data_IF_355695905303
#
_entry.id   IF_355695905303
#
_cell.length_a   1.000
_cell.length_b   1.000
_cell.length_c   1.000
_cell.angle_alpha   90.00
_cell.angle_beta   90.00
_cell.angle_gamma   90.00
#
_symmetry.space_group_name_H-M   'P 1'
#
loop_
_entity.id
_entity.type
_entity.pdbx_description
1 polymer ?
#
# COMPACT_ATOMS: atom_id res chain seq x y z
N UNK A 1 -8.28 -15.99 6.76
CA UNK A 1 -7.55 -16.09 5.64
C UNK A 1 -7.05 -14.68 5.29
N UNK A 2 -6.25 -14.21 5.57
CA UNK A 2 -6.04 -12.65 4.99
C UNK A 2 -5.94 -12.29 3.64
N UNK A 3 -6.86 -12.44 2.80
CA UNK A 3 -7.11 -11.97 1.33
C UNK A 3 -6.08 -10.88 0.80
N UNK A 4 -4.72 -10.98 1.80
CA UNK A 4 -3.83 -9.56 1.23
C UNK A 4 -4.07 -9.55 -0.15
N UNK A 5 -3.96 -7.87 -1.37
CA UNK A 5 -3.59 -8.42 -2.88
C UNK A 5 -2.65 -8.64 -2.96
N UNK A 6 -2.02 -9.22 -3.90
CA UNK A 6 -0.33 -9.09 -4.81
C UNK A 6 -0.15 -7.42 -5.00
N UNK A 7 0.83 -7.24 -4.32
CA UNK A 7 1.08 -5.65 -4.64
C UNK A 7 2.61 -5.76 -6.08
N UNK A 8 2.85 -7.27 -6.19
CA UNK A 8 3.62 -7.36 -7.24
C UNK A 8 2.59 -6.97 -8.60
N UNK A 9 1.02 -7.74 -8.83
CA UNK A 9 0.53 -7.46 -9.63
C UNK A 9 0.67 -5.92 -10.47
N UNK A 10 0.38 -5.62 -11.92
CA UNK A 10 0.37 -4.65 -12.75
C UNK A 10 -1.00 -4.47 -12.86
N UNK A 11 -2.08 -5.02 -12.67
CA UNK A 11 -3.52 -4.44 -12.83
C UNK A 11 -3.64 -4.15 -11.43
N UNK A 12 -3.27 -4.53 -10.17
CA UNK A 12 -3.46 -3.89 -9.29
C UNK A 12 -2.91 -2.72 -8.42
N UNK A 13 -1.80 -2.31 -9.06
CA UNK A 13 -0.84 -1.00 -9.43
C UNK A 13 -1.60 -0.09 -10.17
N UNK A 14 -2.11 -0.42 -10.95
CA UNK A 14 -2.83 0.44 -11.77
C UNK A 14 -4.25 0.90 -11.75
N UNK A 15 -4.87 -0.01 -10.58
CA UNK A 15 -6.57 -0.09 -10.17
C UNK A 15 -6.24 1.41 -8.82
N UNK A 16 -5.14 1.36 -8.39
CA UNK A 16 -4.72 1.64 -6.49
C UNK A 16 -3.69 2.94 -7.00
N UNK A 17 -4.25 4.18 -6.13
CA UNK A 17 -3.19 5.61 -6.55
C UNK A 17 -2.33 5.25 -5.15
N UNK A 18 -1.17 6.46 -4.93
CA UNK A 18 -0.66 6.98 -3.54
C UNK A 18 -1.19 7.26 -2.99
N UNK A 19 -1.91 8.25 -3.06
CA UNK A 19 -2.95 8.56 -1.85
C UNK A 19 -3.91 7.84 -1.47
N UNK A 20 -4.31 6.66 -1.98
CA UNK A 20 -4.87 5.07 -1.34
C UNK A 20 -4.09 4.67 -0.01
N UNK A 21 -3.05 4.26 -1.28
CA UNK A 21 -2.67 3.43 -0.22
C UNK A 21 -1.44 4.29 0.78
N UNK A 22 -1.46 5.54 0.82
CA UNK A 22 -0.80 6.28 2.03
C UNK A 22 -2.32 6.42 2.76
N UNK A 23 -3.25 6.00 2.25
CA UNK A 23 -4.88 6.07 3.64
C UNK A 23 -5.19 4.72 3.85
N UNK A 24 -4.46 3.61 3.42
CA UNK A 24 -4.90 2.21 3.69
C UNK A 24 -4.18 2.07 4.86
N UNK A 25 -2.57 2.46 4.59
CA UNK A 25 -1.21 2.35 5.59
C UNK A 25 -1.35 3.05 7.12
N UNK A 26 -2.19 4.36 6.77
CA UNK A 26 -2.71 4.90 7.95
C UNK A 26 -3.71 4.54 9.09
N UNK A 27 -5.30 3.99 8.45
CA UNK A 27 -6.28 4.00 8.70
C UNK A 27 -6.36 1.99 8.78
N UNK A 28 -5.78 1.23 8.12
CA UNK A 28 -6.16 0.25 8.42
C UNK A 28 -6.85 -0.58 7.38
N UNK A 29 -6.88 -1.45 6.47
CA UNK A 29 -7.88 -1.55 6.03
C UNK A 29 -8.10 -3.56 5.76
N UNK A 30 -9.81 -3.74 6.77
CA UNK A 30 -9.98 -5.09 6.86
C UNK A 30 -9.30 -6.02 7.93
N UNK A 31 -8.26 -6.49 7.65
CA UNK A 31 -7.55 -7.64 9.19
C UNK A 31 -6.33 -6.65 8.98
N UNK A 32 -5.95 -5.83 8.09
CA UNK A 32 -4.30 -4.89 8.09
C UNK A 32 -4.74 -3.59 9.20
N UNK A 33 -3.81 -3.72 10.40
CA UNK A 33 -3.75 -2.61 11.59
C UNK A 33 -3.64 -1.26 10.64
N UNK A 34 -4.23 -0.67 11.38
CA UNK A 34 -3.64 0.98 11.33
C UNK A 34 -2.22 1.23 11.71
N UNK A 35 -1.63 2.12 10.64
CA UNK A 35 -0.09 2.28 11.20
C UNK A 35 0.19 3.89 11.51
N UNK A 36 0.11 4.21 12.93
CA UNK A 36 0.79 5.49 12.96
C UNK A 36 1.95 6.29 12.66
N UNK A 37 2.25 6.42 11.39
CA UNK A 37 3.37 6.36 10.88
C UNK A 37 3.87 7.90 10.53
N UNK A 38 4.49 8.42 10.72
CA UNK A 38 4.95 10.11 9.96
C UNK A 38 4.66 10.13 8.55
N UNK A 39 3.84 11.16 7.85
CA UNK A 39 4.19 11.53 6.60
C UNK A 39 4.94 10.95 5.59
N UNK A 40 6.17 11.50 6.18
CA UNK A 40 7.74 10.83 5.46
C UNK A 40 8.10 9.62 5.07
N UNK A 41 7.46 8.73 6.08
CA UNK A 41 7.18 7.17 6.62
C UNK A 41 6.38 6.56 5.68
N UNK A 42 5.35 6.79 5.55
CA UNK A 42 4.48 6.41 4.67
C UNK A 42 4.97 6.65 2.93
N UNK A 43 5.28 7.95 3.10
CA UNK A 43 5.75 8.24 1.63
C UNK A 43 6.73 7.31 1.04
N UNK A 44 7.93 6.76 1.66
CA UNK A 44 8.71 6.17 1.73
C UNK A 44 8.56 4.56 1.20
N UNK A 45 6.92 4.17 2.32
CA UNK A 45 6.61 2.75 1.77
C UNK A 45 5.65 3.11 0.47
N UNK A 46 5.37 3.70 0.61
CA UNK A 46 4.29 3.71 -0.57
C UNK A 46 5.17 3.63 -1.73
N UNK A 47 6.32 4.44 -2.21
CA UNK A 47 7.50 4.55 -2.70
C UNK A 47 8.03 2.70 -2.81
N UNK A 48 8.17 2.51 -2.08
CA UNK A 48 8.44 0.92 -2.34
C UNK A 48 7.58 -0.03 -2.87
N UNK A 49 6.51 0.14 -2.28
CA UNK A 49 5.04 0.02 -2.88
C UNK A 49 5.07 -0.16 -4.31
N UNK A 50 5.23 0.90 -5.08
CA UNK A 50 5.29 1.12 -6.43
C UNK A 50 6.60 0.54 -7.18
N UNK A 51 7.45 0.71 -6.17
CA UNK A 51 8.91 0.14 -6.89
C UNK A 51 9.05 -1.77 -6.99
N UNK A 52 8.04 -2.55 -6.33
CA UNK A 52 7.77 -3.84 -5.96
C UNK A 52 7.08 -4.10 -7.14
N UNK A 53 6.87 -3.57 -8.28
CA UNK A 53 6.29 -3.92 -9.70
C UNK A 53 7.07 -5.23 -10.26
N UNK A 54 6.79 -5.90 -10.45
CA UNK A 54 7.26 -7.38 -10.95
C UNK A 54 7.69 -6.89 -12.26
N UNK A 55 9.00 -7.00 -12.75
CA UNK A 55 9.89 -6.56 -13.98
C UNK A 55 9.19 -7.35 -15.45
#
# INVERSE_FOLDING_TARGET
>A
MVRAPDLTDPAWQDRVTDSYIAETIRKGRNQMPAFDLPDQVVSGLVQRVRASRAR
#
